data_IF_056459350107
#
_entry.id   IF_056459350107
#
_cell.length_a   1.000
_cell.length_b   1.000
_cell.length_c   1.000
_cell.angle_alpha   90.00
_cell.angle_beta   90.00
_cell.angle_gamma   90.00
#
_symmetry.space_group_name_H-M   'P 1'
#
loop_
_entity.id
_entity.type
_entity.pdbx_description
1 polymer ?
#
# COMPACT_ATOMS: atom_id res chain seq x y z
N UNK A 1 -22.71 7.39 17.72
CA UNK A 1 -22.44 6.91 16.04
C UNK A 1 -22.18 7.59 14.92
N UNK A 2 -23.51 8.56 14.30
CA UNK A 2 -23.69 9.10 13.56
C UNK A 2 -22.59 10.62 13.57
N UNK A 3 -22.62 10.85 14.27
CA UNK A 3 -20.87 12.23 14.74
C UNK A 3 -19.87 11.65 14.66
N UNK A 4 -19.58 10.47 15.51
CA UNK A 4 -18.00 10.01 15.21
C UNK A 4 -17.65 9.95 13.40
N UNK A 5 -18.93 8.46 13.13
CA UNK A 5 -18.42 8.86 11.93
C UNK A 5 -18.62 9.48 10.93
N UNK A 6 -19.27 11.00 10.36
CA UNK A 6 -19.12 12.22 10.26
C UNK A 6 -17.81 13.05 10.63
N UNK A 7 -17.25 12.80 11.47
CA UNK A 7 -16.10 13.56 12.16
C UNK A 7 -14.98 12.81 11.59
N UNK A 8 -14.91 11.17 11.30
CA UNK A 8 -13.76 10.79 10.27
C UNK A 8 -14.07 10.95 9.17
N UNK A 9 -15.32 10.50 8.40
CA UNK A 9 -15.38 11.49 6.76
C UNK A 9 -15.04 12.94 6.61
N UNK A 10 -15.15 13.57 7.50
CA UNK A 10 -14.74 15.02 7.67
C UNK A 10 -13.39 15.45 7.09
N UNK A 11 -12.77 14.69 8.14
CA UNK A 11 -11.24 14.57 8.28
C UNK A 11 -10.67 14.26 7.15
N UNK A 12 -11.10 12.65 6.52
CA UNK A 12 -10.23 12.20 5.12
C UNK A 12 -10.54 13.49 4.40
N UNK A 13 -11.87 13.57 3.95
CA UNK A 13 -12.17 14.46 2.35
C UNK A 13 -12.04 15.58 2.76
N UNK A 14 -11.76 16.37 3.99
CA UNK A 14 -10.72 18.02 4.27
C UNK A 14 -9.45 17.63 4.04
N UNK A 15 -8.79 16.98 4.42
CA UNK A 15 -7.30 16.32 4.29
C UNK A 15 -7.40 16.50 2.89
N UNK A 16 -7.45 15.46 2.17
CA UNK A 16 -7.86 14.75 0.56
C UNK A 16 -7.99 16.23 -0.33
N UNK A 17 -8.87 17.32 0.20
CA UNK A 17 -9.19 18.47 -0.45
C UNK A 17 -7.65 18.97 -0.92
N UNK A 18 -6.67 19.05 0.20
CA UNK A 18 -5.28 19.41 -0.04
C UNK A 18 -4.70 19.09 -2.00
N UNK A 19 -4.71 17.99 -2.36
CA UNK A 19 -4.13 17.79 -3.24
C UNK A 19 -4.82 16.71 -3.75
N UNK A 20 -6.40 16.56 -3.69
CA UNK A 20 -6.97 15.17 -4.65
C UNK A 20 -6.68 14.61 -5.78
N UNK A 21 -5.84 13.93 -4.70
CA UNK A 21 -5.08 12.66 -5.66
C UNK A 21 -5.82 11.18 -5.46
N UNK A 22 -6.16 10.66 -6.81
CA UNK A 22 -6.93 9.52 -7.05
C UNK A 22 -5.44 8.13 -7.25
N UNK A 23 -5.50 7.12 -6.64
CA UNK A 23 -4.47 6.34 -6.99
C UNK A 23 -5.21 4.77 -7.73
N UNK A 24 -5.21 4.76 -8.70
CA UNK A 24 -5.49 4.05 -9.42
C UNK A 24 -4.94 2.96 -9.75
N UNK A 25 -5.40 1.78 -9.28
CA UNK A 25 -4.47 0.27 -9.18
C UNK A 25 -4.27 -0.28 -10.54
N UNK A 26 -3.27 -0.99 -11.61
CA UNK A 26 -3.62 -1.92 -12.54
C UNK A 26 -4.57 -2.93 -11.67
N UNK A 27 -5.33 -3.83 -12.83
CA UNK A 27 -5.90 -5.20 -12.07
C UNK A 27 -5.21 -5.83 -11.84
N UNK A 28 -4.36 -6.54 -12.06
CA UNK A 28 -3.16 -7.54 -11.55
C UNK A 28 -2.02 -7.36 -10.57
N UNK A 29 -1.92 -6.18 -10.84
CA UNK A 29 -1.11 -5.41 -9.31
C UNK A 29 -2.34 -5.36 -8.50
N UNK A 30 -3.15 -4.80 -8.19
CA UNK A 30 -4.13 -5.03 -7.37
C UNK A 30 -4.37 -6.50 -6.92
N UNK A 31 -4.89 -7.52 -7.72
CA UNK A 31 -5.32 -8.79 -7.42
C UNK A 31 -3.70 -9.31 -6.59
N UNK A 32 -2.48 -9.25 -7.00
CA UNK A 32 -1.29 -9.52 -6.40
C UNK A 32 -0.96 -8.94 -5.07
N UNK A 33 -1.46 -7.61 -5.05
CA UNK A 33 -1.42 -7.17 -3.29
C UNK A 33 -2.26 -8.09 -2.84
N UNK A 34 -3.52 -7.90 -3.13
CA UNK A 34 -4.50 -8.77 -2.68
C UNK A 34 -4.52 -9.61 -2.11
N UNK A 35 -3.79 -10.27 -2.29
CA UNK A 35 -3.28 -12.13 -2.02
C UNK A 35 -2.10 -11.83 -1.02
N UNK A 36 -1.51 -10.76 -0.67
CA UNK A 36 -0.10 -10.77 0.03
C UNK A 36 -0.54 -10.59 1.58
N UNK A 37 0.59 -11.54 2.62
CA UNK A 37 -0.15 -11.38 3.68
C UNK A 37 0.65 -10.05 4.35
N UNK A 38 0.00 -9.46 4.88
CA UNK A 38 0.92 -8.35 5.79
C UNK A 38 1.09 -9.07 6.99
N UNK A 39 1.69 -9.61 7.24
CA UNK A 39 2.20 -10.61 8.36
C UNK A 39 2.96 -9.95 9.50
N UNK A 40 3.50 -10.07 10.81
CA UNK A 40 4.41 -9.16 11.64
C UNK A 40 4.33 -7.96 12.03
N UNK A 41 4.75 -7.54 12.15
CA UNK A 41 4.84 -6.12 12.97
C UNK A 41 4.50 -5.05 12.06
N UNK A 42 3.49 -3.87 11.77
CA UNK A 42 3.30 -2.82 10.93
C UNK A 42 4.53 -2.31 10.84
N UNK A 43 4.82 -1.97 9.57
CA UNK A 43 6.31 -1.34 9.41
C UNK A 43 5.72 0.52 9.26
N UNK A 44 5.10 1.10 10.49
CA UNK A 44 4.99 2.29 10.32
C UNK A 44 5.90 3.33 10.04
N UNK A 45 6.54 3.41 9.85
CA UNK A 45 8.08 4.03 9.35
C UNK A 45 7.74 4.45 7.77
N UNK A 46 7.16 3.04 7.00
CA UNK A 46 6.61 3.18 5.87
C UNK A 46 5.07 3.92 5.54
N UNK A 47 4.69 3.63 6.40
CA UNK A 47 3.36 4.31 6.07
C UNK A 47 3.28 5.66 6.29
N UNK A 48 4.61 5.80 7.13
CA UNK A 48 4.67 7.30 7.29
C UNK A 48 5.10 8.34 6.04
N UNK A 49 5.45 7.60 4.82
CA UNK A 49 6.10 7.53 3.76
C UNK A 49 4.69 8.10 2.69
N UNK A 50 4.04 8.02 3.12
CA UNK A 50 2.05 8.50 2.51
C UNK A 50 2.92 9.76 1.35
N UNK A 51 2.50 9.27 -0.08
CA UNK A 51 2.97 10.50 -0.89
C UNK A 51 2.12 11.99 -0.77
N UNK A 52 1.24 11.60 -0.37
CA UNK A 52 -0.35 12.63 0.06
C UNK A 52 -0.12 13.10 1.36
N UNK A 53 -0.73 13.93 2.14
CA UNK A 53 -1.54 14.18 3.43
C UNK A 53 -2.58 12.89 3.33
N UNK A 54 -3.24 13.28 2.64
CA UNK A 54 -4.57 12.37 2.28
C UNK A 54 -4.42 11.77 0.67
N UNK A 55 -4.77 10.22 0.52
CA UNK A 55 -5.15 9.99 -0.86
C UNK A 55 -6.27 9.07 -0.85
N UNK A 56 -6.89 9.55 -1.85
CA UNK A 56 -7.69 7.96 -2.16
C UNK A 56 -7.34 6.97 -3.58
N UNK A 57 -7.48 5.30 -3.43
CA UNK A 57 -6.88 4.46 -3.42
C UNK A 57 -8.37 3.91 -3.97
N UNK A 58 -8.58 3.49 -5.62
CA UNK A 58 -9.40 2.81 -5.89
C UNK A 58 -9.10 1.33 -5.81
N UNK A 59 -10.57 0.77 -5.65
CA UNK A 59 -9.92 -1.10 -5.47
C UNK A 59 -11.30 -1.68 -5.80
N UNK A 60 -11.37 -2.04 -7.17
CA UNK A 60 -12.21 -2.44 -8.32
C UNK A 60 -12.03 -4.11 -7.34
N UNK A 61 -13.50 -4.86 -7.67
CA UNK A 61 -13.48 -6.21 -6.99
C UNK A 61 -13.20 -6.43 -5.91
N UNK A 62 -12.75 -5.40 -4.78
CA UNK A 62 -12.51 -5.54 -3.36
C UNK A 62 -14.23 -5.38 -2.76
N UNK A 63 -14.23 -5.99 -1.81
CA UNK A 63 -15.15 -6.04 -0.76
C UNK A 63 -15.26 -5.40 0.82
N UNK A 64 -16.06 -4.98 1.13
CA UNK A 64 -15.72 -4.79 3.03
C UNK A 64 -17.27 -5.35 3.35
N UNK A 65 -17.71 -5.98 4.04
CA UNK A 65 -18.81 -6.42 4.64
C UNK A 65 -20.20 -6.93 3.65
N UNK A 66 -18.80 -7.49 2.71
CA UNK A 66 -20.08 -8.12 1.28
C UNK A 66 -20.69 -6.55 0.77
N UNK A 67 -20.50 -5.63 0.47
CA UNK A 67 -20.38 -4.42 -0.11
C UNK A 67 -19.39 -4.39 -0.83
N UNK A 68 -19.43 -4.09 -2.23
CA UNK A 68 -18.77 -3.62 -3.21
C UNK A 68 -17.83 -2.42 -2.32
N UNK A 69 -16.51 -2.22 -2.74
CA UNK A 69 -15.34 -1.24 -2.22
C UNK A 69 -15.01 -0.76 -2.83
N UNK A 70 -15.48 0.76 -3.57
CA UNK A 70 -15.06 1.32 -4.38
C UNK A 70 -13.82 1.86 -4.40
N UNK A 71 -13.53 1.94 -2.90
CA UNK A 71 -11.96 2.90 -2.86
C UNK A 71 -11.86 2.86 -1.25
N UNK A 72 -10.83 3.57 -0.75
CA UNK A 72 -10.35 3.69 0.45
C UNK A 72 -9.51 5.62 0.35
N UNK A 73 -10.12 6.64 1.36
CA UNK A 73 -9.21 7.87 1.38
C UNK A 73 -7.68 6.83 2.61
N UNK A 74 -6.84 7.37 2.96
CA UNK A 74 -6.15 6.91 3.56
C UNK A 74 -5.26 8.31 4.24
N UNK A 75 -5.32 8.24 5.50
CA UNK A 75 -4.44 9.74 5.90
C UNK A 75 -4.06 9.19 7.33
N UNK A 76 -2.97 9.98 7.65
CA UNK A 76 -2.39 10.14 9.11
C UNK A 76 -3.15 10.96 10.25
N UNK A 77 -3.49 10.46 11.27
CA UNK A 77 -3.87 11.53 12.43
C UNK A 77 -2.94 11.39 13.66
N UNK A 78 -3.20 12.37 14.63
CA UNK A 78 -2.63 12.40 15.86
C UNK A 78 -3.49 12.15 16.70
N UNK A 79 -3.53 10.98 17.99
CA UNK A 79 -4.67 10.79 18.69
C UNK A 79 -4.22 11.20 19.78
N UNK A 80 -4.47 12.65 20.23
CA UNK A 80 -4.30 13.27 21.37
C UNK A 80 -4.79 12.70 22.65
N UNK A 81 -5.70 12.03 22.57
CA UNK A 81 -5.80 11.12 23.97
C UNK A 81 -5.06 10.27 24.50
N UNK A 82 -4.45 9.78 23.40
CA UNK A 82 -3.43 8.63 23.77
C UNK A 82 -2.17 8.71 23.43
N UNK A 83 -1.97 10.29 22.56
CA UNK A 83 -0.55 10.40 22.19
C UNK A 83 0.31 9.67 21.33
N UNK A 84 -0.61 9.16 20.55
CA UNK A 84 0.06 8.45 19.16
C UNK A 84 -0.36 8.57 17.62
N UNK A 85 0.17 8.30 17.18
CA UNK A 85 -0.19 8.47 15.17
C UNK A 85 -1.21 7.20 15.28
N UNK A 86 -2.10 7.53 14.27
CA UNK A 86 -3.24 7.06 13.99
C UNK A 86 -3.06 7.21 12.02
N UNK A 87 -2.62 5.41 11.62
CA UNK A 87 -3.51 5.39 10.15
C UNK A 87 -5.28 5.37 10.42
N UNK A 88 -5.61 6.21 9.38
CA UNK A 88 -7.07 6.40 9.32
C UNK A 88 -7.17 5.95 7.98
N UNK A 89 -8.08 5.06 7.55
CA UNK A 89 -9.14 4.98 6.81
C UNK A 89 -10.71 5.20 6.56
N UNK A 90 -10.99 5.25 5.73
CA UNK A 90 -12.63 5.71 5.38
C UNK A 90 -12.58 5.49 4.02
N UNK A 91 -13.53 4.24 4.07
CA UNK A 91 -14.07 2.81 3.11
C UNK A 91 -14.87 3.64 2.33
N UNK A 92 -14.65 3.52 1.15
CA UNK A 92 -16.03 4.13 0.23
C UNK A 92 -16.59 3.07 0.04
N UNK A 93 -17.92 2.36 0.38
CA UNK A 93 -18.70 1.20 -0.11
C UNK A 93 -19.45 1.72 -0.94
N UNK A 94 -20.71 0.65 -1.84
CA UNK A 94 -21.58 0.85 -2.28
C UNK A 94 -22.54 1.29 -1.50
N UNK A 95 -22.42 1.20 -0.19
CA UNK A 95 -23.64 1.43 0.80
C UNK A 95 -23.24 2.59 1.40
N UNK A 96 -22.58 3.04 2.20
CA UNK A 96 -22.20 4.18 2.55
C UNK A 96 -20.50 3.94 2.86
N UNK A 97 -20.52 5.37 3.84
CA UNK A 97 -18.48 5.86 4.33
C UNK A 97 -18.28 5.08 5.33
N UNK A 98 -17.66 4.56 5.87
CA UNK A 98 -17.04 3.53 6.82
C UNK A 98 -15.72 3.72 7.51
N UNK A 99 -15.68 4.94 8.53
CA UNK A 99 -14.41 5.12 8.84
C UNK A 99 -13.82 3.66 9.87
N UNK A 100 -12.48 3.52 9.54
CA UNK A 100 -11.87 2.37 9.89
C UNK A 100 -10.32 2.63 10.88
N UNK A 101 -10.25 3.55 12.10
CA UNK A 101 -9.13 4.09 12.56
C UNK A 101 -8.31 2.42 12.78
N UNK A 102 -6.64 2.97 13.06
CA UNK A 102 -5.79 1.82 12.76
C UNK A 102 -4.55 2.43 13.89
N UNK A 103 -4.48 1.89 15.16
CA UNK A 103 -3.39 2.53 15.69
C UNK A 103 -2.08 2.70 15.40
N UNK A 104 -1.28 2.97 15.26
CA UNK A 104 0.03 2.68 14.59
C UNK A 104 0.92 2.84 16.14
N UNK A 105 2.10 1.66 15.94
CA UNK A 105 2.85 1.05 16.81
C UNK A 105 3.45 -0.06 16.78
N UNK A 106 4.47 -0.78 17.83
CA UNK A 106 5.01 -2.26 17.46
C UNK A 106 4.83 -3.33 17.53
N UNK A 107 3.22 -3.46 16.69
CA UNK A 107 2.44 -4.41 16.42
C UNK A 107 1.36 -4.60 15.45
N UNK A 108 1.11 -6.24 15.57
CA UNK A 108 0.61 -6.38 14.11
C UNK A 108 -0.56 -5.69 13.65
N UNK A 109 -1.01 -5.84 12.25
CA UNK A 109 -2.30 -5.08 11.91
C UNK A 109 -3.32 -5.85 12.80
N UNK A 110 -3.46 -7.02 13.22
CA UNK A 110 -4.14 -8.08 13.92
C UNK A 110 -5.06 -6.96 15.51
N UNK A 111 -3.53 -7.06 16.26
CA UNK A 111 -3.12 -6.25 17.28
C UNK A 111 -3.60 -4.69 17.46
N UNK A 112 -3.59 -4.01 16.20
CA UNK A 112 -4.56 -3.09 15.78
C UNK A 112 -5.70 -2.22 15.96
N UNK A 113 -6.27 -3.57 14.70
CA UNK A 113 -7.45 -3.58 15.02
C UNK A 113 -8.21 -4.10 16.04
N UNK A 114 -7.29 -5.17 17.04
CA UNK A 114 -7.88 -5.36 18.38
C UNK A 114 -7.71 -3.78 19.43
N UNK A 115 -7.13 -3.35 19.34
CA UNK A 115 -6.72 -1.85 19.59
C UNK A 115 -8.21 -0.89 19.53
N UNK A 116 -8.37 -1.13 18.57
CA UNK A 116 -9.08 0.35 17.47
C UNK A 116 -10.88 -0.36 17.93
N UNK A 117 -11.06 -1.68 18.17
CA UNK A 117 -11.85 -2.26 18.54
C UNK A 117 -12.16 -2.17 19.94
N UNK A 118 -11.38 -2.21 20.66
CA UNK A 118 -11.60 -2.05 22.13
C UNK A 118 -11.97 -0.40 22.94
N UNK A 119 -11.39 0.33 21.70
CA UNK A 119 -11.55 1.84 21.93
C UNK A 119 -13.06 2.16 21.76
N UNK A 120 -13.82 1.18 20.67
CA UNK A 120 -15.23 1.52 20.65
C UNK A 120 -15.58 1.01 21.18
N UNK A 121 -15.92 -0.54 21.78
CA UNK A 121 -16.37 -1.41 22.83
C UNK A 121 -16.52 -0.48 24.26
N UNK A 122 -15.61 0.05 24.33
CA UNK A 122 -15.33 1.26 25.66
C UNK A 122 -16.44 2.38 25.56
N UNK A 123 -16.33 3.03 24.59
CA UNK A 123 -17.08 4.39 24.29
C UNK A 123 -18.86 3.73 24.19
N UNK A 124 -19.00 2.36 24.02
CA UNK A 124 -20.16 2.21 23.53
C UNK A 124 -20.38 1.35 24.55
N UNK A 125 -19.71 1.22 26.25
CA UNK A 125 -20.21 0.57 27.08
C UNK A 125 -20.62 -0.95 26.84
N UNK A 126 -19.81 -1.46 25.98
CA UNK A 126 -19.62 -2.84 26.17
C UNK A 126 -20.13 -3.34 25.60
N UNK A 127 -21.22 -3.07 24.37
CA UNK A 127 -21.99 -3.21 23.85
C UNK A 127 -21.33 -4.19 22.39
N UNK A 128 -20.40 -4.14 21.95
CA UNK A 128 -19.96 -5.38 21.09
C UNK A 128 -19.36 -6.37 21.88
N UNK A 129 -19.38 -6.63 22.67
CA UNK A 129 -18.79 -7.72 23.71
C UNK A 129 -18.10 -8.02 23.49
N UNK A 130 -16.78 -8.62 24.62
CA UNK A 130 -15.30 -9.68 24.29
C UNK A 130 -15.80 -11.09 24.05
N UNK A 131 -16.92 -11.38 23.65
CA UNK A 131 -17.59 -12.60 22.98
C UNK A 131 -17.11 -12.99 21.77
N UNK A 132 -17.48 -14.43 21.45
CA UNK A 132 -17.24 -14.84 20.09
C UNK A 132 -17.70 -13.90 18.42
N UNK A 133 -19.44 -13.49 18.98
CA UNK A 133 -19.51 -12.48 18.29
C UNK A 133 -18.40 -10.95 17.83
N UNK A 134 -17.75 -10.91 18.56
CA UNK A 134 -16.74 -9.68 18.57
C UNK A 134 -15.10 -10.28 18.25
N UNK A 135 -14.75 -11.48 18.19
CA UNK A 135 -13.61 -12.40 17.89
C UNK A 135 -14.03 -12.27 16.43
N UNK A 136 -15.26 -12.72 15.68
CA UNK A 136 -15.49 -13.17 14.35
C UNK A 136 -15.66 -11.78 13.65
N UNK A 137 -16.33 -10.82 14.02
CA UNK A 137 -16.10 -9.47 13.84
C UNK A 137 -14.43 -8.80 13.28
N UNK A 138 -13.71 -8.99 14.59
CA UNK A 138 -12.26 -8.87 14.45
C UNK A 138 -11.49 -9.62 13.48
N UNK A 139 -11.51 -10.75 12.85
CA UNK A 139 -10.69 -11.28 12.30
C UNK A 139 -11.38 -11.64 11.08
N UNK A 140 -12.57 -10.70 10.87
CA UNK A 140 -13.43 -10.24 9.24
C UNK A 140 -12.88 -9.05 9.05
N UNK A 141 -12.51 -7.90 9.85
CA UNK A 141 -12.07 -6.95 9.75
C UNK A 141 -10.66 -6.98 9.35
N UNK A 142 -9.57 -8.04 10.08
CA UNK A 142 -8.24 -8.21 10.18
C UNK A 142 -8.25 -8.59 8.55
N UNK A 143 -9.28 -10.00 7.79
CA UNK A 143 -8.98 -10.16 6.82
C UNK A 143 -8.69 -9.08 5.00
N UNK A 144 -10.09 -8.51 5.78
CA UNK A 144 -10.02 -7.20 5.12
C UNK A 144 -9.28 -5.94 4.95
N UNK A 145 -8.94 -5.73 5.97
CA UNK A 145 -7.67 -4.32 6.12
C UNK A 145 -6.81 -4.61 5.37
N UNK A 146 -6.09 -6.18 5.73
CA UNK A 146 -4.84 -6.47 5.38
C UNK A 146 -4.71 -6.04 4.10
N UNK A 147 -5.44 -6.60 2.71
CA UNK A 147 -4.77 -5.78 1.66
C UNK A 147 -4.90 -4.66 1.34
N UNK A 148 -5.88 -3.72 2.11
CA UNK A 148 -5.54 -2.08 1.94
C UNK A 148 -4.41 -1.58 2.42
N UNK A 149 -3.75 -2.16 3.61
CA UNK A 149 -2.15 -1.84 4.12
C UNK A 149 -1.49 -1.89 3.26
N UNK A 150 -1.66 -3.34 2.48
CA UNK A 150 -0.54 -3.79 1.73
C UNK A 150 -0.84 -2.81 0.37
N UNK A 151 -1.67 -2.32 -0.02
CA UNK A 151 -1.51 -1.48 -1.06
C UNK A 151 -1.05 -0.32 -0.97
N UNK A 152 -1.13 0.24 0.49
CA UNK A 152 -0.53 1.52 0.68
C UNK A 152 1.01 1.17 1.31
N UNK A 153 1.20 0.17 1.95
CA UNK A 153 2.71 -0.04 1.77
C UNK A 153 3.50 -0.55 0.64
N UNK A 154 3.08 -0.30 -0.19
CA UNK A 154 3.48 -0.05 -2.08
C UNK A 154 3.19 1.12 -2.59
N UNK A 155 2.96 1.60 -2.47
CA UNK A 155 2.59 2.94 -2.73
C UNK A 155 3.44 3.62 -1.75
N UNK A 156 4.12 3.97 -0.61
CA UNK A 156 4.71 3.75 0.29
C UNK A 156 6.57 3.38 0.00
N UNK A 157 6.34 2.96 -0.94
CA UNK A 157 7.55 2.08 -1.06
C UNK A 157 8.62 3.40 -1.88
N UNK A 158 9.56 2.46 -1.87
CA UNK A 158 10.87 3.57 -2.41
C UNK A 158 10.73 3.37 -3.91
N UNK A 159 10.70 2.59 -4.47
CA UNK A 159 9.94 2.73 -6.24
C UNK A 159 8.55 2.12 -6.43
N UNK A 160 7.40 2.77 -5.76
CA UNK A 160 6.39 2.13 -6.62
C UNK A 160 6.58 2.29 -7.94
N UNK A 161 5.85 1.40 -9.09
CA UNK A 161 5.93 1.70 -10.23
C UNK A 161 4.26 2.59 -10.48
N UNK A 162 4.85 4.11 -10.38
CA UNK A 162 4.21 4.92 -10.90
C UNK A 162 5.17 5.99 -11.52
N UNK A 163 4.64 6.64 -12.57
CA UNK A 163 5.47 7.71 -13.50
C UNK A 163 6.43 8.74 -12.05
N UNK A 164 7.54 8.58 -12.09
CA UNK A 164 8.32 9.24 -11.38
C UNK A 164 8.21 11.10 -11.55
N UNK A 165 7.38 11.25 -12.85
CA UNK A 165 7.51 12.91 -13.13
C UNK A 165 6.04 12.98 -12.85
N UNK A 166 5.49 12.44 -12.77
CA UNK A 166 3.98 12.52 -11.98
C UNK A 166 3.72 12.45 -10.58
N UNK A 167 4.66 12.07 -10.14
CA UNK A 167 4.51 11.82 -8.23
C UNK A 167 4.53 12.73 -7.49
N UNK A 168 3.79 13.42 -6.18
CA UNK A 168 4.37 14.07 -5.90
C UNK A 168 5.85 13.90 -5.14
N UNK A 169 6.27 15.15 -4.82
CA UNK A 169 7.98 15.02 -3.86
C UNK A 169 7.29 14.78 -2.58
N UNK A 170 8.46 13.62 -2.19
CA UNK A 170 7.88 13.60 -0.37
C UNK A 170 7.87 13.96 0.10
N UNK A 171 8.34 15.84 0.03
CA UNK A 171 8.16 17.01 0.70
C UNK A 171 7.31 17.56 1.21
N UNK A 172 6.35 16.41 0.60
CA UNK A 172 4.51 16.84 0.52
C UNK A 172 4.60 17.03 2.06
N UNK A 173 4.78 17.26 3.48
CA UNK A 173 4.96 17.49 4.39
C UNK A 173 5.20 19.16 4.18
N UNK A 174 5.49 19.71 3.80
CA UNK A 174 5.43 21.31 3.50
C UNK A 174 4.22 21.61 3.90
N UNK A 175 4.25 22.93 4.37
CA UNK A 175 2.83 23.70 5.14
C UNK A 175 1.97 23.74 3.78
N UNK A 176 1.19 23.34 3.97
CA UNK A 176 -0.04 23.44 2.65
C UNK A 176 -0.35 24.72 2.57
N UNK A 177 -0.78 26.04 3.26
CA UNK A 177 -0.77 26.99 3.82
C UNK A 177 0.79 27.93 3.02
N UNK A 178 0.28 28.94 2.07
CA UNK A 178 1.38 29.52 1.43
C UNK A 178 0.89 31.45 1.78
N UNK A 179 1.73 32.03 1.63
CA UNK A 179 1.63 33.20 2.03
C UNK A 179 0.82 33.86 0.85
N UNK A 180 -0.08 34.63 1.00
CA UNK A 180 -0.66 35.50 0.12
C UNK A 180 -0.65 36.73 0.65
N UNK A 181 -1.77 38.11 0.09
CA UNK A 181 -1.43 39.47 -0.09
C UNK A 181 -1.71 39.54 1.46
N UNK A 182 -2.78 39.02 2.16
CA UNK A 182 -3.82 39.52 3.00
C UNK A 182 -3.31 37.97 4.78
N UNK A 183 -2.42 37.02 4.17
CA UNK A 183 -2.76 36.21 5.48
C UNK A 183 -2.06 34.95 4.63
N UNK A 184 -2.55 33.86 5.39
CA UNK A 184 -1.97 32.65 4.85
C UNK A 184 -2.88 31.45 4.29
N UNK A 185 -3.41 31.14 3.06
CA UNK A 185 -3.94 30.78 2.17
C UNK A 185 -3.72 29.26 1.81
N UNK A 186 -4.74 28.38 1.81
CA UNK A 186 -4.91 26.88 1.09
C UNK A 186 -5.54 27.12 -0.39
N UNK A 187 -4.33 26.76 -1.39
CA UNK A 187 -4.68 26.84 -2.97
C UNK A 187 -4.80 24.95 -2.59
N UNK A 188 -6.65 24.79 -3.25
CA UNK A 188 -6.68 23.48 -3.58
C UNK A 188 -6.88 22.79 -5.04
N UNK A 189 -6.52 21.79 -5.54
CA UNK A 189 -6.93 21.75 -7.18
C UNK A 189 -8.21 22.15 -7.57
N UNK A 190 -8.45 22.45 -8.52
CA UNK A 190 -10.14 22.30 -9.19
C UNK A 190 -10.66 20.91 -9.46
N UNK A 191 -9.32 20.45 -9.62
CA UNK A 191 -10.06 18.59 -10.24
C UNK A 191 -8.83 17.69 -9.75
N UNK A 192 -9.59 16.55 -9.45
CA UNK A 192 -9.05 15.35 -8.71
C UNK A 192 -7.57 15.10 -10.02
N UNK A 193 -6.50 15.14 -9.58
CA UNK A 193 -5.47 14.00 -9.83
C UNK A 193 -5.51 12.61 -10.39
N UNK A 194 -5.49 12.08 -11.09
CA UNK A 194 -4.89 10.16 -11.43
C UNK A 194 -3.74 9.93 -11.49
N UNK A 195 -3.66 9.19 -10.64
CA UNK A 195 -2.23 8.41 -10.42
C UNK A 195 -2.26 7.17 -11.04
N UNK A 196 -1.80 6.42 -12.34
CA UNK A 196 -2.22 5.36 -12.58
C UNK A 196 -0.89 4.51 -12.38
N UNK A 197 -1.41 3.49 -11.62
CA UNK A 197 0.04 2.46 -10.57
C UNK A 197 -0.33 1.68 -11.08
N UNK A 198 1.25 0.92 -11.00
CA UNK A 198 1.47 -0.80 -11.68
C UNK A 198 1.38 -0.71 -13.43
N UNK A 199 0.99 0.62 -13.95
CA UNK A 199 1.13 0.27 -15.41
C UNK A 199 2.09 -0.44 -16.24
N UNK A 200 3.38 -0.27 -15.50
CA UNK A 200 4.59 -1.36 -16.68
C UNK A 200 4.65 -3.11 -16.08
N UNK A 201 4.01 -2.62 -14.51
CA UNK A 201 3.83 -4.40 -14.22
C UNK A 201 2.54 -4.89 -14.70
N UNK A 202 1.49 -4.15 -15.54
CA UNK A 202 0.36 -4.63 -16.34
C UNK A 202 0.24 -5.19 -17.32
N UNK A 203 1.33 -4.20 -18.36
CA UNK A 203 1.75 -4.20 -19.66
C UNK A 203 2.54 -5.75 -19.36
N UNK A 204 3.55 -5.73 -18.29
CA UNK A 204 4.59 -7.14 -18.32
C UNK A 204 3.77 -8.34 -18.29
N UNK A 205 2.64 -7.99 -17.78
CA UNK A 205 1.73 -9.57 -17.30
C UNK A 205 1.25 -9.73 -18.60
N UNK A 206 0.30 -8.39 -19.13
CA UNK A 206 -0.45 -8.60 -20.73
C UNK A 206 0.26 -9.53 -21.86
N UNK A 207 1.88 -9.33 -22.09
CA UNK A 207 2.57 -8.77 -22.69
C UNK A 207 3.41 -10.67 -22.52
N UNK A 208 3.09 -11.17 -21.63
CA UNK A 208 3.74 -12.69 -20.79
C UNK A 208 2.55 -13.31 -21.07
N UNK A 209 1.15 -13.47 -21.14
CA UNK A 209 -0.17 -13.88 -22.00
C UNK A 209 0.02 -14.68 -23.23
N UNK A 210 0.46 -13.24 -24.00
CA UNK A 210 0.89 -13.51 -25.67
C UNK A 210 1.82 -14.59 -25.94
N UNK A 211 3.24 -14.15 -25.07
CA UNK A 211 4.31 -15.09 -24.87
C UNK A 211 4.06 -16.81 -24.96
N UNK A 212 3.15 -16.72 -23.74
CA UNK A 212 3.01 -18.37 -23.62
C UNK A 212 2.73 -19.15 -24.69
N UNK A 213 2.07 -18.64 -25.80
CA UNK A 213 1.93 -18.89 -27.06
C UNK A 213 2.87 -19.73 -27.94
N UNK A 214 4.17 -19.31 -27.42
CA UNK A 214 5.26 -19.36 -28.43
C UNK A 214 7.07 -19.75 -28.02
N UNK A 215 7.16 -19.84 -26.42
CA UNK A 215 8.15 -20.12 -25.65
C UNK A 215 8.41 -20.15 -24.34
N UNK A 216 9.16 -20.49 -23.75
CA UNK A 216 9.46 -20.77 -22.14
C UNK A 216 10.31 -18.84 -21.77
N UNK A 217 9.36 -18.47 -20.83
CA UNK A 217 10.04 -16.86 -20.42
C UNK A 217 9.88 -17.15 -18.92
N UNK A 218 10.35 -16.39 -17.50
CA UNK A 218 10.21 -16.38 -16.84
C UNK A 218 9.26 -15.24 -16.57
N UNK A 219 8.25 -16.13 -15.49
CA UNK A 219 7.00 -15.10 -15.40
C UNK A 219 7.71 -13.60 -14.46
N UNK A 220 6.73 -12.43 -14.84
CA UNK A 220 6.95 -11.50 -14.23
C UNK A 220 5.86 -11.86 -12.76
N UNK A 221 6.57 -11.16 -11.43
CA UNK A 221 5.65 -11.26 -10.12
C UNK A 221 6.15 -10.30 -9.47
N UNK A 222 5.33 -10.20 -8.41
CA UNK A 222 5.46 -9.31 -6.80
C UNK A 222 5.99 -10.10 -6.58
N UNK A 223 7.31 -9.79 -5.85
CA UNK A 223 8.08 -10.19 -4.86
C UNK A 223 7.10 -9.81 -3.45
N UNK A 224 6.69 -10.23 -2.79
CA UNK A 224 6.02 -9.74 -1.62
C UNK A 224 7.21 -8.96 -0.50
N UNK A 225 6.59 -8.02 0.04
CA UNK A 225 6.77 -7.45 1.38
C UNK A 225 7.52 -8.58 2.42
N UNK A 226 8.27 -8.16 3.18
CA UNK A 226 8.53 -8.54 4.46
C UNK A 226 9.90 -8.05 5.15
N UNK A 227 9.92 -8.52 6.19
CA UNK A 227 10.56 -8.00 7.03
C UNK A 227 12.61 -8.67 6.45
N UNK A 228 13.40 -8.37 6.77
CA UNK A 228 14.41 -8.88 6.45
C UNK A 228 15.90 -8.49 7.19
N UNK A 229 16.41 -9.55 7.82
CA UNK A 229 17.37 -9.19 8.38
C UNK A 229 18.78 -9.16 7.27
N UNK A 230 19.56 -7.64 7.64
CA UNK A 230 21.09 -7.73 7.20
C UNK A 230 22.15 -7.62 8.17
N UNK A 231 23.46 -7.70 7.32
CA UNK A 231 24.31 -7.50 8.66
C UNK A 231 25.14 -6.80 7.72
N UNK A 232 25.66 -5.47 8.62
CA UNK A 232 25.97 -4.78 7.40
C UNK A 232 27.44 -4.01 8.73
N UNK A 233 28.50 -4.47 7.79
CA UNK A 233 29.74 -4.52 7.76
C UNK A 233 30.83 -5.53 7.55
N UNK A 234 32.23 -5.31 7.71
CA UNK A 234 33.21 -6.38 6.58
C UNK A 234 32.92 -7.70 7.19
N UNK A 235 32.98 -8.46 6.36
CA UNK A 235 32.53 -10.27 6.42
C UNK A 235 33.86 -10.83 7.37
N UNK A 236 35.05 -9.99 7.95
CA UNK A 236 35.52 -10.63 9.06
C UNK A 236 36.10 -9.30 9.76
N UNK A 237 35.43 -9.28 11.00
CA UNK A 237 35.05 -8.11 12.14
C UNK A 237 33.97 -7.97 12.52
N UNK A 238 33.54 -6.59 13.15
CA UNK A 238 32.63 -6.43 13.73
C UNK A 238 31.39 -5.77 12.89
N UNK A 239 30.22 -6.75 13.16
CA UNK A 239 29.01 -6.00 12.05
C UNK A 239 27.44 -6.35 12.94
N UNK A 240 26.85 -4.99 12.70
CA UNK A 240 25.78 -4.83 13.18
C UNK A 240 24.15 -5.50 12.20
N UNK A 241 23.78 -6.44 13.16
CA UNK A 241 22.28 -6.90 12.85
C UNK A 241 21.38 -5.41 12.39
N UNK A 242 20.81 -5.41 11.15
CA UNK A 242 19.28 -4.60 10.81
C UNK A 242 18.34 -5.16 10.48
N UNK A 243 17.46 -5.11 11.10
CA UNK A 243 15.96 -5.53 11.04
C UNK A 243 15.38 -4.58 10.15
N UNK A 244 14.88 -4.83 8.36
CA UNK A 244 14.37 -3.93 8.41
C UNK A 244 13.22 -4.34 7.06
N UNK A 245 11.99 -3.73 7.62
CA UNK A 245 11.07 -4.14 6.22
C UNK A 245 11.37 -3.57 4.74
N UNK A 246 11.37 -4.70 3.81
CA UNK A 246 11.71 -4.86 2.04
C UNK A 246 10.22 -4.14 1.74
N UNK A 247 10.03 -3.55 1.43
CA UNK A 247 8.60 -3.14 0.44
C UNK A 247 8.68 -4.29 -0.68
N UNK A 248 7.02 -4.35 -1.27
CA UNK A 248 7.07 -5.02 -2.26
C UNK A 248 7.49 -4.68 -3.65
N UNK A 249 8.18 -4.95 -4.70
CA UNK A 249 8.64 -4.63 -5.47
C UNK A 249 8.11 -5.63 -6.60
N UNK A 250 7.89 -5.02 -8.02
CA UNK A 250 7.95 -5.86 -9.20
C UNK A 250 9.11 -6.99 -9.77
N UNK A 251 9.14 -8.03 -10.13
CA UNK A 251 10.72 -8.74 -10.55
C UNK A 251 9.95 -8.87 -11.92
N UNK A 252 10.76 -7.74 -13.37
CA UNK A 252 10.24 -8.47 -14.74
C UNK A 252 10.67 -9.41 -14.83
N UNK A 253 10.11 -10.39 -16.15
CA UNK A 253 10.62 -11.56 -16.37
C UNK A 253 11.81 -10.99 -17.39
N UNK A 254 12.95 -12.33 -17.63
CA UNK A 254 13.85 -12.26 -18.15
C UNK A 254 13.65 -13.20 -19.81
N UNK A 255 13.79 -12.75 -20.76
CA UNK A 255 13.43 -13.62 -22.06
C UNK A 255 15.15 -14.57 -21.76
N UNK A 256 15.14 -15.51 -21.42
CA UNK A 256 16.22 -16.31 -21.83
C UNK A 256 16.81 -16.62 -23.44
N UNK A 257 17.04 -15.84 -23.86
CA UNK A 257 17.46 -16.29 -25.87
C UNK A 257 18.88 -17.25 -25.76
N UNK A 258 17.72 -18.61 -25.81
CA UNK A 258 19.15 -19.62 -26.10
C UNK A 258 19.52 -19.23 -27.63
N UNK A 259 21.18 -18.91 -27.34
CA UNK A 259 21.46 -19.01 -28.69
C UNK A 259 21.78 -20.13 -29.50
N UNK A 260 21.48 -20.16 -30.27
CA UNK A 260 21.10 -21.16 -31.44
C UNK A 260 22.83 -21.33 -32.12
N UNK A 261 23.34 -22.36 -31.42
CA UNK A 261 24.37 -23.03 -31.34
C UNK A 261 24.20 -23.44 -33.48
N UNK A 262 24.76 -22.85 -33.87
CA UNK A 262 24.37 -23.04 -35.76
C UNK A 262 25.99 -23.63 -35.89
N UNK A 263 25.92 -25.18 -35.38
CA UNK A 263 27.05 -26.59 -35.98
C UNK A 263 26.80 -26.64 -37.58
N UNK A 264 27.62 -25.55 -38.30
CA UNK A 264 28.20 -25.72 -39.62
C UNK A 264 29.25 -25.36 -39.73
N UNK A 265 30.72 -26.09 -39.63
CA UNK A 265 31.43 -26.21 -40.27
C UNK A 265 32.71 -27.33 -40.08
N UNK A 266 32.56 -28.43 -40.20
CA UNK A 266 33.54 -28.94 -40.98
C UNK A 266 35.15 -28.61 -41.39
N UNK A 267 35.98 -28.99 -40.37
CA UNK A 267 37.46 -30.07 -40.74
C UNK A 267 38.42 -29.06 -41.92
N UNK A 268 39.79 -28.85 -41.29
CA UNK A 268 40.78 -29.36 -41.66
C UNK A 268 42.22 -28.68 -40.84
N UNK A 269 42.51 -30.25 -40.06
CA UNK A 269 44.35 -30.45 -40.22
C UNK A 269 45.17 -29.79 -40.26
N UNK A 270 45.73 -29.41 -38.95
CA UNK A 270 46.89 -29.87 -39.16
C UNK A 270 47.95 -28.96 -39.78
N UNK A 271 49.41 -28.05 -39.05
CA UNK A 271 50.53 -28.65 -38.97
C UNK A 271 51.36 -27.64 -38.12
N UNK A 272 52.36 -27.33 -37.61
CA UNK A 272 53.73 -27.02 -36.63
C UNK A 272 52.84 -26.09 -35.49
#
# INVERSE_FOLDING_TARGET
MEVAATVGTLSAIGTWRYSQGIYRMDAHLLAELARTECSGVLPCDVLRRLPEWCVYVETPGLTYFESALHGFWAHLEWDMNHQREELRLVLNTSQRLIPEPLHLGEWSVEEAVTKALKVVNTNLGGLLGTGQLGSLLQEYKVKQLRPLISILLYLCSEEPDIDPALMPEPSSRKSVFRKGKSGLYLFTPEKPKIFNVGSNVGRSFRNEQEVQLNGRSVKAHLRRGHWHGFWKGPRLGDRTFIYRWISPLVVKGKRQMYASDSETGRGAAVEV
#
